data_IF_983955369498
#
_entry.id   IF_983955369498
#
_cell.length_a   1.000
_cell.length_b   1.000
_cell.length_c   1.000
_cell.angle_alpha   90.00
_cell.angle_beta   90.00
_cell.angle_gamma   90.00
#
_symmetry.space_group_name_H-M   'P 1'
#
loop_
_entity.id
_entity.type
_entity.pdbx_description
1 polymer ?
#
# COMPACT_ATOMS: atom_id res chain seq x y z
N UNK A 1 22.87 16.35 -8.34
CA UNK A 1 21.18 16.83 -7.93
C UNK A 1 21.44 16.37 -6.63
N UNK A 2 19.97 16.55 -5.70
CA UNK A 2 19.65 16.11 -4.63
C UNK A 2 18.08 15.60 -4.75
N UNK A 3 18.24 14.62 -3.96
CA UNK A 3 17.00 13.42 -3.90
C UNK A 3 16.42 13.92 -2.92
N UNK A 4 15.09 13.55 -2.05
CA UNK A 4 13.90 13.94 -1.23
C UNK A 4 13.58 12.56 -1.12
N UNK A 5 13.46 11.89 -0.33
CA UNK A 5 12.71 10.41 0.20
C UNK A 5 11.79 10.95 1.15
N UNK A 6 10.73 10.53 1.14
CA UNK A 6 9.79 10.36 2.32
C UNK A 6 9.61 8.67 2.42
N UNK A 7 8.83 8.42 3.37
CA UNK A 7 8.60 7.18 4.34
C UNK A 7 7.19 7.22 5.04
N UNK A 8 6.14 7.56 4.18
CA UNK A 8 4.86 7.92 5.47
C UNK A 8 3.89 6.96 5.04
N UNK A 9 2.67 6.96 6.25
CA UNK A 9 1.30 5.77 5.97
C UNK A 9 1.63 4.87 6.73
N UNK A 10 3.04 4.75 7.94
CA UNK A 10 3.63 3.37 8.74
C UNK A 10 2.37 3.20 9.57
N UNK A 11 1.80 2.08 10.30
CA UNK A 11 1.46 2.17 11.68
C UNK A 11 0.25 3.05 12.25
N UNK A 12 -0.31 3.77 11.58
CA UNK A 12 -1.65 4.94 11.66
C UNK A 12 -2.73 4.39 11.41
N UNK A 13 -3.70 5.00 10.44
CA UNK A 13 -4.86 5.09 9.73
C UNK A 13 -4.92 3.43 9.09
N UNK A 14 -4.20 2.97 7.95
CA UNK A 14 -4.07 1.52 7.76
C UNK A 14 -3.84 0.78 8.38
N UNK A 15 -2.83 0.45 9.05
CA UNK A 15 -2.58 -0.37 10.14
C UNK A 15 -4.06 -0.47 10.82
N UNK A 16 -4.52 0.04 11.49
CA UNK A 16 -5.99 -0.03 12.26
C UNK A 16 -7.31 -0.49 11.48
N UNK A 17 -7.30 0.25 10.14
CA UNK A 17 -8.27 -0.43 9.51
C UNK A 17 -7.87 -1.81 9.03
N UNK A 18 -6.91 -2.92 8.97
CA UNK A 18 -6.09 -4.04 8.97
C UNK A 18 -6.27 -4.85 9.77
N UNK A 19 -6.06 -4.30 11.35
CA UNK A 19 -6.18 -5.18 12.49
C UNK A 19 -7.71 -5.39 12.65
N UNK A 20 -8.57 -3.99 12.49
CA UNK A 20 -9.95 -4.61 13.08
C UNK A 20 -10.25 -6.03 12.12
N UNK A 21 -10.10 -5.70 10.12
CA UNK A 21 -10.88 -6.89 9.61
C UNK A 21 -9.88 -8.10 9.28
N UNK A 22 -9.06 -8.01 10.31
CA UNK A 22 -8.10 -9.39 10.45
C UNK A 22 -8.69 -9.61 11.39
N UNK A 23 -9.28 -9.57 12.56
CA UNK A 23 -10.22 -10.00 13.56
C UNK A 23 -11.61 -10.47 12.80
N UNK A 24 -12.23 -9.99 12.27
CA UNK A 24 -13.19 -9.53 11.55
C UNK A 24 -13.50 -11.18 10.53
N UNK A 25 -12.21 -11.09 9.30
CA UNK A 25 -12.10 -12.25 9.16
C UNK A 25 -11.64 -13.48 9.62
N UNK A 26 -10.91 -13.81 10.79
CA UNK A 26 -10.82 -14.69 11.87
C UNK A 26 -11.96 -15.19 12.19
N UNK A 27 -13.16 -14.63 12.67
CA UNK A 27 -14.52 -14.98 12.72
C UNK A 27 -15.45 -15.35 11.64
N UNK A 28 -15.62 -14.80 10.72
CA UNK A 28 -16.09 -15.27 9.86
C UNK A 28 -15.04 -16.58 8.99
N UNK A 29 -14.24 -16.34 8.38
CA UNK A 29 -13.37 -17.60 8.07
C UNK A 29 -12.27 -18.50 9.02
N UNK A 30 -13.00 -19.34 9.94
CA UNK A 30 -12.18 -20.12 10.92
C UNK A 30 -11.06 -21.05 10.62
N UNK A 31 -10.20 -20.70 10.63
CA UNK A 31 -9.06 -21.35 10.09
C UNK A 31 -8.56 -22.26 11.36
N UNK A 32 -7.74 -23.25 11.16
CA UNK A 32 -6.87 -23.93 11.95
C UNK A 32 -5.76 -22.81 12.77
N UNK A 33 -4.80 -23.19 14.06
CA UNK A 33 -4.49 -22.09 14.65
C UNK A 33 -3.39 -21.77 13.85
N UNK A 34 -2.57 -22.43 13.22
CA UNK A 34 -1.38 -22.86 12.13
C UNK A 34 -1.77 -21.58 11.30
N UNK A 35 -2.70 -21.50 10.58
CA UNK A 35 -3.33 -20.89 9.42
C UNK A 35 -4.31 -19.40 9.51
N UNK A 36 -4.33 -19.21 10.72
CA UNK A 36 -5.31 -18.59 11.10
C UNK A 36 -5.14 -16.78 10.88
N UNK A 37 -4.02 -16.56 10.68
CA UNK A 37 -3.53 -15.04 10.00
C UNK A 37 -4.03 -15.12 8.39
N UNK A 38 -4.11 -16.00 7.89
CA UNK A 38 -4.65 -16.48 6.15
C UNK A 38 -6.04 -16.36 5.87
N UNK A 39 -6.77 -16.23 7.06
CA UNK A 39 -8.69 -15.69 6.78
C UNK A 39 -8.77 -14.32 6.18
N UNK A 40 -9.61 -14.90 5.56
CA UNK A 40 -10.21 -13.94 4.58
C UNK A 40 -11.62 -13.12 4.16
N UNK A 41 -11.75 -12.14 3.65
CA UNK A 41 -13.31 -11.93 3.52
C UNK A 41 -13.28 -11.54 2.02
N UNK A 42 -14.74 -12.57 1.69
CA UNK A 42 -14.97 -12.27 0.47
C UNK A 42 -15.18 -10.62 -0.63
N UNK A 43 -15.34 -10.62 -1.81
CA UNK A 43 -15.70 -9.06 -2.07
C UNK A 43 -17.10 -9.31 -2.40
N UNK A 44 -17.74 -10.46 -1.83
CA UNK A 44 -19.26 -10.40 -1.92
C UNK A 44 -20.01 -10.83 -0.87
N UNK A 45 -19.15 -10.03 0.26
CA UNK A 45 -19.58 -10.05 1.37
C UNK A 45 -19.85 -8.48 1.87
N UNK A 46 -20.53 -7.77 2.92
CA UNK A 46 -20.96 -6.79 3.32
C UNK A 46 -19.03 -6.37 4.03
N UNK A 47 -19.24 -6.82 5.03
CA UNK A 47 -17.15 -7.10 5.64
C UNK A 47 -16.07 -6.88 4.44
N UNK A 48 -16.23 -7.48 3.30
CA UNK A 48 -14.92 -7.53 2.54
C UNK A 48 -15.31 -6.24 1.56
N UNK A 49 -16.51 -5.70 1.71
CA UNK A 49 -16.72 -4.48 0.67
C UNK A 49 -16.35 -3.41 1.38
N UNK A 50 -16.64 -3.33 2.99
CA UNK A 50 -16.09 -1.98 3.63
C UNK A 50 -14.76 -2.54 3.93
N UNK A 51 -13.95 -3.48 4.10
CA UNK A 51 -12.75 -3.34 4.24
C UNK A 51 -11.88 -3.10 3.07
N UNK A 52 -12.73 -3.17 1.90
CA UNK A 52 -11.85 -2.77 0.36
C UNK A 52 -12.04 -1.31 0.26
N UNK A 53 -13.19 -0.30 1.05
CA UNK A 53 -13.44 0.61 0.76
C UNK A 53 -12.52 1.23 1.63
N UNK A 54 -12.07 1.01 3.10
CA UNK A 54 -11.44 1.64 3.76
C UNK A 54 -10.25 1.43 3.76
N UNK A 55 -9.73 0.60 3.41
CA UNK A 55 -7.90 0.25 2.65
C UNK A 55 -7.86 1.20 1.32
N UNK A 56 -8.74 0.89 0.73
CA UNK A 56 -8.34 2.36 -0.75
C UNK A 56 -8.45 3.93 0.11
N UNK A 57 -9.43 4.17 0.55
CA UNK A 57 -9.34 5.57 1.35
C UNK A 57 -8.11 5.57 2.24
N UNK A 58 -7.74 4.75 2.71
CA UNK A 58 -6.02 4.65 3.72
C UNK A 58 -5.08 4.85 2.17
N UNK A 59 -5.21 4.47 1.77
CA UNK A 59 -3.99 4.46 -0.22
C UNK A 59 -4.25 5.77 -0.32
N UNK A 60 -5.95 5.95 -0.38
CA UNK A 60 -5.31 7.26 -0.78
C UNK A 60 -5.04 9.35 0.28
N UNK A 61 -5.35 8.32 1.27
CA UNK A 61 -5.26 9.02 2.58
C UNK A 61 -3.58 9.53 2.63
N UNK A 62 -3.08 8.10 1.91
CA UNK A 62 -1.14 8.49 2.39
C UNK A 62 -0.53 8.87 1.23
N UNK A 63 -1.26 8.85 -0.14
CA UNK A 63 -0.82 9.51 -1.50
C UNK A 63 -0.99 11.07 -1.19
N UNK A 64 -1.96 11.50 -0.63
CA UNK A 64 -2.14 13.16 -0.29
C UNK A 64 -1.02 13.19 0.85
N UNK A 65 -1.09 12.49 1.80
CA UNK A 65 0.25 12.87 2.58
C UNK A 65 1.39 13.38 1.87
N UNK A 66 1.74 12.07 0.88
CA UNK A 66 3.40 12.15 0.17
C UNK A 66 3.48 13.24 -0.50
N UNK A 67 2.14 13.87 -1.78
CA UNK A 67 2.11 14.82 -2.23
C UNK A 67 2.12 16.00 -1.35
N UNK A 68 1.64 16.28 0.17
CA UNK A 68 1.63 17.39 0.93
C UNK A 68 2.91 17.78 1.46
N UNK A 69 3.39 17.07 1.86
CA UNK A 69 4.96 16.73 2.41
C UNK A 69 6.24 16.88 1.55
N UNK A 70 6.14 16.10 -0.43
CA UNK A 70 7.19 17.05 -0.80
C UNK A 70 6.82 18.22 -1.55
N UNK A 71 5.26 18.94 -1.29
CA UNK A 71 5.16 20.32 -1.60
C UNK A 71 5.88 21.37 -0.51
N UNK A 72 5.51 20.84 0.50
CA UNK A 72 6.24 21.55 1.55
C UNK A 72 7.52 21.69 1.75
N UNK A 73 8.27 20.53 1.27
CA UNK A 73 9.71 20.39 1.57
C UNK A 73 9.89 21.18 0.10
N UNK A 74 9.38 21.02 -0.98
CA UNK A 74 9.68 21.55 -2.41
C UNK A 74 9.94 23.62 -2.03
N UNK A 75 8.87 23.51 -1.41
CA UNK A 75 8.57 25.18 -1.18
C UNK A 75 9.67 25.65 -0.06
N UNK A 76 9.70 25.21 1.04
CA UNK A 76 10.59 25.57 1.43
C UNK A 76 12.56 25.63 1.38
N UNK A 77 12.78 24.57 0.29
CA UNK A 77 14.16 24.89 -0.59
C UNK A 77 14.02 25.39 -2.05
N UNK A 78 12.72 25.76 -2.11
CA UNK A 78 12.96 27.18 -3.24
C UNK A 78 13.11 26.71 -5.21
N UNK A 79 13.33 25.48 -4.88
CA UNK A 79 12.97 24.64 -5.56
C UNK A 79 11.75 23.66 -6.31
N UNK A 80 11.70 23.84 -7.82
CA UNK A 80 11.07 22.67 -8.45
C UNK A 80 11.47 21.44 -8.83
N UNK A 81 10.69 20.16 -8.32
CA UNK A 81 11.18 19.22 -8.56
C UNK A 81 11.22 18.57 -10.01
N UNK A 82 12.22 18.14 -10.55
CA UNK A 82 12.19 17.73 -11.47
C UNK A 82 11.55 16.41 -12.00
N UNK A 83 11.92 15.39 -10.80
CA UNK A 83 10.88 13.75 -11.07
C UNK A 83 10.23 13.79 -10.19
N UNK A 84 9.12 12.84 -9.73
CA UNK A 84 8.54 12.72 -9.09
C UNK A 84 8.41 10.91 -8.76
N UNK A 85 8.41 10.73 -8.03
CA UNK A 85 7.84 9.02 -8.00
C UNK A 85 7.48 8.72 -6.77
N UNK A 86 6.11 7.80 -7.01
CA UNK A 86 5.41 7.56 -5.75
C UNK A 86 4.98 6.02 -5.73
N UNK A 87 5.31 5.22 -4.71
CA UNK A 87 5.18 4.03 -4.93
C UNK A 87 4.50 3.64 -3.60
N UNK A 88 3.42 2.81 -3.70
CA UNK A 88 2.97 1.45 -2.71
C UNK A 88 3.48 0.38 -2.60
N UNK A 89 4.01 0.21 -1.22
CA UNK A 89 4.54 -1.32 -0.79
C UNK A 89 4.07 -1.77 -0.49
N UNK A 90 3.02 -1.67 0.15
CA UNK A 90 2.21 -3.11 1.18
C UNK A 90 0.81 -1.83 0.80
N UNK A 91 -0.33 -3.05 -0.08
CA UNK A 91 -1.28 -2.51 -0.58
C UNK A 91 -1.71 -3.74 -1.08
N UNK A 92 -3.28 -3.93 -1.80
CA UNK A 92 -3.49 -4.93 -2.32
C UNK A 92 -4.23 -4.39 -3.88
N UNK A 93 -4.40 -4.83 -4.70
CA UNK A 93 -4.82 -4.83 -6.57
C UNK A 93 -5.57 -5.41 -6.63
N UNK A 94 -6.87 -4.73 -7.46
CA UNK A 94 -7.93 -5.73 -8.63
C UNK A 94 -6.73 -5.34 -9.85
N UNK A 95 -6.37 -7.09 -9.60
CA UNK A 95 -5.12 -7.06 -11.13
C UNK A 95 -5.96 -8.29 -12.20
N UNK A 96 -6.06 -7.77 -13.44
CA UNK A 96 -6.12 -9.31 -14.49
C UNK A 96 -5.12 -9.99 -14.58
N UNK A 97 -4.88 -10.76 -14.60
CA UNK A 97 -3.82 -12.08 -14.78
C UNK A 97 -3.73 -12.35 -15.61
N UNK A 98 -2.48 -13.25 -16.61
CA UNK A 98 -2.34 -13.44 -17.54
C UNK A 98 -3.06 -14.57 -18.09
N UNK A 99 -3.88 -15.38 -17.52
CA UNK A 99 -4.86 -16.41 -18.09
C UNK A 99 -6.07 -15.32 -17.99
N UNK A 100 -6.39 -14.11 -17.94
CA UNK A 100 -7.69 -13.50 -18.20
C UNK A 100 -8.79 -13.07 -17.17
N UNK A 101 -7.91 -14.04 -15.81
CA UNK A 101 -8.55 -13.77 -14.54
C UNK A 101 -8.73 -12.69 -13.69
N UNK A 102 -9.73 -12.33 -13.05
CA UNK A 102 -9.55 -11.27 -11.75
C UNK A 102 -8.98 -11.28 -10.99
N UNK A 103 -8.15 -10.89 -10.42
CA UNK A 103 -7.83 -11.61 -8.55
C UNK A 103 -7.46 -10.07 -7.86
N UNK A 104 -7.59 -10.11 -6.73
CA UNK A 104 -6.91 -9.01 -5.51
C UNK A 104 -5.67 -9.77 -5.23
N UNK A 105 -4.58 -9.12 -5.90
CA UNK A 105 -3.14 -9.22 -5.29
C UNK A 105 -2.59 -8.27 -4.36
N UNK A 106 -1.92 -9.33 -3.47
CA UNK A 106 -1.43 -8.44 -1.96
C UNK A 106 -0.55 -8.28 -2.40
N UNK A 107 0.69 -7.03 -2.18
CA UNK A 107 2.40 -7.26 -1.95
C UNK A 107 2.60 -6.63 -1.01
N UNK A 108 3.49 -7.13 -0.13
CA UNK A 108 3.62 -6.53 0.88
C UNK A 108 5.55 -6.48 0.68
N UNK A 109 6.29 -4.93 1.49
CA UNK A 109 7.52 -5.06 1.24
C UNK A 109 7.85 -5.19 -0.44
N UNK A 110 7.31 -4.86 -1.36
CA UNK A 110 7.28 -5.24 -2.52
C UNK A 110 6.94 -3.86 -3.48
N UNK A 111 8.43 -3.27 -4.31
CA UNK A 111 7.61 -2.15 -5.11
C UNK A 111 7.52 -2.46 -6.56
N UNK A 112 7.11 -1.81 -7.32
CA UNK A 112 6.25 -2.21 -8.85
C UNK A 112 7.88 -2.60 -9.49
N UNK A 113 7.86 -3.48 -10.41
CA UNK A 113 9.12 -3.91 -11.32
C UNK A 113 8.25 -3.86 -12.47
N UNK A 114 7.53 -3.58 -13.17
CA UNK A 114 6.57 -3.60 -14.57
C UNK A 114 7.54 -3.00 -15.50
N UNK A 115 7.50 -3.74 -16.56
CA UNK A 115 8.34 -2.84 -18.03
C UNK A 115 8.08 -1.03 -17.95
N UNK A 116 8.38 -0.22 -17.89
CA UNK A 116 8.77 0.75 -18.25
C UNK A 116 7.96 1.71 -16.61
N UNK A 117 8.20 0.84 -15.84
CA UNK A 117 7.38 1.28 -14.26
C UNK A 117 8.49 1.33 -13.54
N UNK A 118 8.77 3.09 -13.03
CA UNK A 118 10.02 3.49 -11.70
C UNK A 118 9.44 3.13 -10.58
N UNK A 119 9.79 2.40 -9.88
CA UNK A 119 10.31 1.72 -8.83
C UNK A 119 11.25 2.61 -8.06
N UNK A 120 10.82 2.53 -6.58
CA UNK A 120 11.86 3.45 -5.57
C UNK A 120 12.27 2.72 -4.48
N UNK A 121 13.56 2.13 -4.40
CA UNK A 121 13.98 0.70 -3.31
C UNK A 121 15.12 1.91 -2.55
N UNK A 122 14.60 1.90 -1.46
CA UNK A 122 15.29 2.81 -0.44
C UNK A 122 16.62 1.49 0.11
N UNK A 123 17.55 2.12 -0.08
CA UNK A 123 18.60 1.29 0.57
C UNK A 123 19.66 1.75 1.94
N UNK A 124 20.45 1.27 1.85
CA UNK A 124 21.15 1.53 3.43
C UNK A 124 22.46 2.32 2.71
N UNK A 125 23.02 3.09 3.49
CA UNK A 125 24.16 3.69 3.48
C UNK A 125 25.31 3.20 2.48
N UNK A 126 25.19 1.74 3.21
CA UNK A 126 26.38 1.16 2.68
C UNK A 126 25.97 -0.14 1.43
N UNK A 127 24.71 0.30 0.75
CA UNK A 127 23.80 -0.07 -0.38
C UNK A 127 24.87 0.51 -1.34
N UNK A 128 25.25 -0.70 -2.04
CA UNK A 128 25.86 -0.31 -3.63
C UNK A 128 25.28 -0.05 -4.37
#
# INVERSE_FOLDING_TARGET
YVGLLSHSGSRGLGAAVAQHYTKVAMQKCPLPPEARYLAWLGLDTQEGQEYWRAMNLAGDYASACHHDIHRRLSQALGEKPLAKVENHHNFAWQETLANGREAIVHRKGATPAGRGVLGVIPGSMTAP
#
